data_IF_517282737994
#
_entry.id   IF_517282737994
#
_cell.length_a   1.000
_cell.length_b   1.000
_cell.length_c   1.000
_cell.angle_alpha   90.00
_cell.angle_beta   90.00
_cell.angle_gamma   90.00
#
_symmetry.space_group_name_H-M   'P 1'
#
loop_
_entity.id
_entity.type
_entity.pdbx_description
1 polymer ?
#
# COMPACT_ATOMS: atom_id res chain seq x y z
N UNK A 1 -18.77 -54.05 49.23
CA UNK A 1 -18.31 -53.62 48.15
C UNK A 1 -18.40 -52.49 47.77
N UNK A 2 -17.23 -51.36 47.79
CA UNK A 2 -17.55 -49.92 47.65
C UNK A 2 -16.76 -49.22 46.22
N UNK A 3 -17.88 -49.25 45.58
CA UNK A 3 -17.35 -48.70 43.74
C UNK A 3 -17.10 -47.45 44.21
N UNK A 4 -15.70 -47.13 44.23
CA UNK A 4 -14.80 -45.88 43.89
C UNK A 4 -15.40 -45.53 42.40
N UNK A 5 -16.14 -44.09 42.60
CA UNK A 5 -16.25 -42.92 40.94
C UNK A 5 -15.06 -42.81 41.27
N UNK A 6 -14.15 -42.74 40.01
CA UNK A 6 -13.06 -41.88 39.49
C UNK A 6 -13.74 -40.43 38.90
N UNK A 7 -13.48 -39.53 39.55
CA UNK A 7 -13.80 -38.18 39.02
C UNK A 7 -12.95 -37.79 38.55
N UNK A 8 -12.43 -37.28 37.02
CA UNK A 8 -11.64 -36.30 36.50
C UNK A 8 -11.88 -35.03 36.96
N UNK A 9 -10.85 -34.03 37.26
CA UNK A 9 -11.08 -32.42 37.26
C UNK A 9 -10.12 -32.26 36.44
N UNK A 10 -10.68 -31.70 35.19
CA UNK A 10 -10.55 -30.82 34.11
C UNK A 10 -9.61 -29.61 34.70
N UNK A 11 -8.54 -29.46 35.23
CA UNK A 11 -8.08 -28.38 35.38
C UNK A 11 -7.90 -26.98 34.21
N UNK A 12 -7.76 -25.75 34.62
CA UNK A 12 -7.57 -24.97 33.64
C UNK A 12 -9.12 -24.05 32.71
N UNK A 13 -9.42 -23.38 33.29
CA UNK A 13 -9.99 -22.10 32.45
C UNK A 13 -9.03 -21.41 31.94
N UNK A 14 -7.84 -21.86 30.67
CA UNK A 14 -7.34 -20.64 29.96
C UNK A 14 -8.39 -20.36 29.03
N UNK A 15 -8.87 -18.49 29.56
CA UNK A 15 -9.85 -18.00 28.69
C UNK A 15 -9.05 -17.94 26.94
N UNK A 16 -9.95 -18.34 25.77
CA UNK A 16 -9.36 -18.51 24.51
C UNK A 16 -9.11 -16.77 24.69
N UNK A 17 -7.68 -16.37 24.56
CA UNK A 17 -7.84 -15.30 23.54
C UNK A 17 -7.83 -15.09 22.63
N UNK A 18 -8.82 -13.86 22.35
CA UNK A 18 -9.39 -13.88 21.23
C UNK A 18 -7.98 -13.30 20.49
N UNK A 19 -7.56 -14.13 18.99
CA UNK A 19 -6.39 -13.17 18.35
C UNK A 19 -6.43 -11.87 17.89
N UNK A 20 -6.46 -11.03 18.52
CA UNK A 20 -6.20 -9.65 17.79
C UNK A 20 -5.12 -9.84 16.60
N UNK A 21 -5.90 -9.93 15.34
CA UNK A 21 -4.67 -9.86 14.56
C UNK A 21 -4.44 -8.24 14.17
N UNK A 22 -3.31 -7.69 14.02
CA UNK A 22 -3.09 -7.16 13.67
C UNK A 22 -2.65 -6.27 12.30
N UNK A 23 -2.74 -5.32 11.72
CA UNK A 23 -2.09 -5.02 10.61
C UNK A 23 -1.31 -5.28 9.80
N UNK A 24 -1.43 -6.45 9.01
CA UNK A 24 -0.82 -6.65 8.05
C UNK A 24 0.14 -5.77 7.10
N UNK A 25 1.11 -5.60 7.00
CA UNK A 25 1.68 -4.19 6.28
C UNK A 25 2.51 -4.57 4.83
N UNK A 26 3.02 -5.69 5.45
CA UNK A 26 3.76 -6.85 4.24
C UNK A 26 3.13 -6.83 2.51
N UNK A 27 1.83 -6.68 2.69
CA UNK A 27 1.49 -6.66 1.45
C UNK A 27 1.88 -5.31 0.47
N UNK A 28 2.15 -5.28 -0.34
CA UNK A 28 2.73 -4.60 -1.55
C UNK A 28 1.40 -4.19 -2.16
N UNK A 29 1.17 -2.39 -2.04
CA UNK A 29 0.12 -1.44 -2.51
C UNK A 29 0.71 -1.24 -4.02
N UNK A 30 0.25 -1.36 -5.17
CA UNK A 30 0.53 -0.83 -6.60
C UNK A 30 -0.69 0.40 -6.46
N UNK A 31 -0.43 1.19 -7.40
CA UNK A 31 -1.21 2.40 -7.94
C UNK A 31 -1.41 2.46 -9.29
N UNK A 32 -2.38 2.42 -9.85
CA UNK A 32 -1.82 2.28 -11.35
C UNK A 32 -3.27 3.62 -11.40
N UNK A 33 -2.70 4.57 -13.17
CA UNK A 33 -3.44 5.43 -13.74
C UNK A 33 -3.76 5.21 -15.35
N UNK A 34 -5.11 4.98 -15.34
CA UNK A 34 -5.66 4.89 -17.00
C UNK A 34 -6.16 6.00 -17.31
N UNK A 35 -5.91 6.59 -18.52
CA UNK A 35 -6.59 7.43 -19.65
C UNK A 35 -7.38 6.65 -20.85
N UNK A 36 -8.23 6.91 -21.11
CA UNK A 36 -8.92 6.07 -22.04
C UNK A 36 -9.37 7.43 -22.75
N UNK A 37 -9.11 7.60 -23.81
CA UNK A 37 -10.06 8.22 -25.47
C UNK A 37 -11.29 7.62 -25.66
N UNK A 38 -12.84 8.18 -24.91
CA UNK A 38 -14.22 7.15 -25.62
C UNK A 38 -14.29 8.23 -26.52
N UNK A 39 -13.93 8.96 -26.98
CA UNK A 39 -14.97 10.01 -28.30
C UNK A 39 -14.14 11.17 -28.74
N UNK A 40 -14.04 11.80 -30.07
CA UNK A 40 -13.25 12.48 -31.11
C UNK A 40 -13.83 13.97 -30.47
N UNK A 41 -15.36 13.68 -29.94
CA UNK A 41 -16.04 15.12 -30.50
C UNK A 41 -16.81 15.22 -29.00
N UNK A 42 -17.52 16.46 -28.56
CA UNK A 42 -18.43 16.34 -27.42
C UNK A 42 -19.33 15.49 -27.22
N UNK A 43 -19.35 14.99 -26.03
CA UNK A 43 -20.70 13.75 -25.76
C UNK A 43 -21.33 14.46 -24.39
N UNK A 44 -22.48 14.30 -24.08
CA UNK A 44 -23.09 14.51 -22.97
C UNK A 44 -22.16 13.28 -21.72
N UNK A 45 -21.64 13.40 -21.67
CA UNK A 45 -20.59 11.78 -20.53
C UNK A 45 -21.44 10.34 -20.36
N UNK A 46 -20.90 9.86 -19.24
CA UNK A 46 -21.04 8.56 -19.08
C UNK A 46 -22.52 8.22 -18.83
N UNK A 47 -23.47 8.00 -19.52
CA UNK A 47 -24.73 7.16 -19.44
C UNK A 47 -25.42 7.16 -18.07
N UNK A 48 -25.09 6.66 -16.67
CA UNK A 48 -24.98 6.73 -15.85
C UNK A 48 -24.18 7.83 -14.48
N UNK A 49 -22.84 8.25 -14.77
CA UNK A 49 -22.58 8.64 -14.18
C UNK A 49 -21.05 8.07 -14.15
N UNK A 50 -20.46 7.95 -12.60
CA UNK A 50 -19.73 6.76 -11.99
C UNK A 50 -20.25 5.58 -11.67
N UNK A 51 -21.27 5.21 -11.74
CA UNK A 51 -21.83 3.91 -11.73
C UNK A 51 -21.60 3.21 -13.12
N UNK A 52 -21.26 4.00 -14.20
CA UNK A 52 -20.80 3.57 -15.60
C UNK A 52 -19.43 2.97 -15.82
N UNK A 53 -19.06 3.22 -14.67
CA UNK A 53 -17.40 2.80 -14.60
C UNK A 53 -17.57 1.79 -13.69
N UNK A 54 -16.94 0.47 -14.53
CA UNK A 54 -16.83 -1.07 -13.40
C UNK A 54 -15.13 -0.75 -13.30
N UNK A 55 -14.97 -1.62 -12.06
CA UNK A 55 -13.51 -2.59 -11.43
C UNK A 55 -13.95 -3.73 -11.36
N UNK A 56 -13.64 -4.66 -12.09
CA UNK A 56 -14.32 -5.91 -11.54
C UNK A 56 -15.33 -6.17 -11.28
N UNK A 57 -16.32 -5.45 -12.62
CA UNK A 57 -17.07 -5.92 -12.85
C UNK A 57 -18.58 -4.78 -11.04
N UNK A 58 -17.92 -4.35 -10.49
CA UNK A 58 -18.43 -3.67 -9.42
C UNK A 58 -18.42 -2.16 -9.93
N UNK A 59 -19.36 -1.25 -9.89
CA UNK A 59 -19.52 -0.04 -10.00
C UNK A 59 -18.86 0.32 -9.70
N UNK A 60 -18.58 2.18 -10.00
CA UNK A 60 -17.50 2.59 -8.94
C UNK A 60 -18.65 3.02 -7.77
N UNK A 61 -19.38 3.60 -7.91
CA UNK A 61 -21.04 4.12 -7.47
C UNK A 61 -22.21 3.37 -7.28
N UNK A 62 -22.12 3.28 -6.26
CA UNK A 62 -23.79 2.23 -6.04
C UNK A 62 -25.30 3.34 -6.57
N UNK A 63 -26.21 2.62 -6.56
CA UNK A 63 -27.17 3.04 -7.15
C UNK A 63 -27.96 4.36 -6.15
N UNK A 64 -27.60 4.37 -4.67
CA UNK A 64 -27.75 5.52 -4.20
C UNK A 64 -26.59 6.77 -3.88
N UNK A 65 -25.70 6.99 -5.10
CA UNK A 65 -24.69 7.23 -5.72
C UNK A 65 -23.22 7.19 -4.67
N UNK A 66 -23.09 6.68 -3.52
CA UNK A 66 -22.36 6.29 -2.60
C UNK A 66 -21.20 5.37 -3.28
N UNK A 67 -19.96 5.85 -3.07
CA UNK A 67 -18.78 5.12 -3.90
C UNK A 67 -18.33 3.51 -3.04
N UNK A 68 -18.29 2.98 -3.64
CA UNK A 68 -17.67 1.10 -3.52
C UNK A 68 -16.21 0.98 -3.58
N UNK A 69 -15.82 2.18 -3.47
CA UNK A 69 -14.56 2.25 -3.42
C UNK A 69 -13.79 3.34 -2.52
N UNK A 70 -12.77 3.01 -1.96
CA UNK A 70 -12.15 3.93 -1.10
C UNK A 70 -10.59 4.26 -2.45
N UNK A 71 -10.26 5.10 -2.11
CA UNK A 71 -8.95 5.68 -3.03
C UNK A 71 -9.22 5.58 -4.59
N UNK A 72 -10.07 5.38 -5.31
CA UNK A 72 -10.08 5.78 -6.80
C UNK A 72 -10.64 7.22 -6.78
N UNK A 73 -9.82 7.21 -7.70
CA UNK A 73 -10.48 8.91 -8.21
C UNK A 73 -10.63 8.78 -9.89
N UNK A 74 -11.80 9.60 -10.38
CA UNK A 74 -11.99 9.17 -11.69
C UNK A 74 -12.41 10.25 -12.32
N UNK A 75 -12.02 11.00 -13.11
CA UNK A 75 -12.52 12.63 -13.66
C UNK A 75 -13.15 12.39 -15.04
N UNK A 76 -13.79 12.93 -16.07
CA UNK A 76 -14.18 12.97 -17.11
C UNK A 76 -13.80 14.04 -17.98
N UNK A 77 -13.59 14.02 -19.49
CA UNK A 77 -13.76 15.13 -20.16
C UNK A 77 -14.54 15.12 -21.47
N UNK A 78 -15.18 15.97 -21.80
CA UNK A 78 -16.64 15.99 -22.26
C UNK A 78 -16.11 16.00 -23.85
N UNK A 79 -14.80 16.04 -24.56
CA UNK A 79 -14.60 16.56 -25.45
C UNK A 79 -14.89 17.88 -25.98
N UNK A 80 -15.14 18.43 -25.03
CA UNK A 80 -15.53 20.69 -25.46
C UNK A 80 -14.04 20.64 -26.47
N UNK A 81 -14.17 21.86 -27.20
CA UNK A 81 -12.84 22.74 -27.50
C UNK A 81 -12.25 23.53 -26.34
N UNK A 82 -12.49 23.87 -25.79
CA UNK A 82 -11.88 24.55 -24.44
C UNK A 82 -12.17 23.00 -23.66
N UNK A 83 -10.81 22.81 -22.94
CA UNK A 83 -10.82 22.02 -21.98
C UNK A 83 -9.68 21.80 -20.94
N UNK A 84 -10.03 21.71 -19.75
CA UNK A 84 -8.51 21.71 -18.79
C UNK A 84 -7.78 20.28 -18.75
N UNK A 85 -6.25 20.89 -18.94
CA UNK A 85 -5.05 20.05 -19.32
C UNK A 85 -5.42 18.40 -18.28
N UNK A 86 -5.73 17.44 -18.72
CA UNK A 86 -5.14 16.26 -17.64
C UNK A 86 -4.00 15.92 -17.20
N UNK A 87 -3.97 16.45 -15.95
CA UNK A 87 -2.67 16.21 -14.88
C UNK A 87 -2.59 15.41 -14.81
N UNK A 88 -1.00 14.49 -14.27
CA UNK A 88 -0.36 13.98 -14.15
C UNK A 88 -0.34 12.75 -15.10
N UNK A 89 0.27 12.67 -16.20
CA UNK A 89 -0.09 11.62 -17.46
C UNK A 89 1.50 11.70 -18.12
N UNK A 90 2.45 12.97 -18.15
CA UNK A 90 3.66 12.70 -18.21
C UNK A 90 4.60 11.98 -17.28
N UNK A 91 5.08 10.86 -17.17
CA UNK A 91 5.47 10.41 -16.05
C UNK A 91 7.23 9.35 -17.50
N UNK A 92 8.19 10.37 -17.38
CA UNK A 92 9.04 10.08 -17.66
C UNK A 92 9.97 9.73 -16.57
N UNK A 93 10.22 8.61 -16.00
CA UNK A 93 10.41 7.50 -15.21
C UNK A 93 12.22 6.68 -15.27
N UNK A 94 12.88 7.30 -14.78
CA UNK A 94 13.91 6.59 -15.38
C UNK A 94 14.80 5.87 -13.89
N UNK A 95 14.35 4.47 -13.76
CA UNK A 95 14.74 3.54 -12.52
C UNK A 95 16.48 2.82 -12.62
N UNK A 96 16.70 3.03 -11.61
CA UNK A 96 18.29 2.93 -11.53
C UNK A 96 18.48 2.18 -10.29
N UNK A 97 18.29 1.10 -10.75
CA UNK A 97 18.94 -0.37 -9.42
C UNK A 97 20.21 -0.25 -8.57
N UNK A 98 19.69 0.18 -7.58
CA UNK A 98 21.15 0.68 -6.47
C UNK A 98 21.54 -0.48 -5.54
N UNK A 99 21.08 -1.55 -5.58
CA UNK A 99 22.07 -2.98 -4.84
C UNK A 99 22.61 -2.44 -4.16
N UNK A 100 22.27 -1.71 -3.17
CA UNK A 100 22.86 -1.29 -1.63
C UNK A 100 21.61 -1.98 -0.47
N UNK A 101 22.36 -2.80 0.00
CA UNK A 101 22.29 -3.51 1.37
C UNK A 101 21.52 -2.35 2.28
N UNK A 102 20.51 -1.69 2.86
CA UNK A 102 20.14 -1.25 3.93
C UNK A 102 20.20 -1.67 5.38
N UNK A 103 21.24 -0.93 6.28
CA UNK A 103 21.24 -1.93 7.21
C UNK A 103 20.72 -0.68 8.67
N UNK A 104 20.69 -1.06 9.74
CA UNK A 104 19.73 -0.32 10.58
C UNK A 104 20.75 0.60 11.43
N UNK A 105 22.37 0.13 11.09
CA UNK A 105 23.29 1.02 11.89
C UNK A 105 23.75 1.99 10.96
N UNK A 106 23.66 1.84 9.53
CA UNK A 106 24.33 2.91 8.45
C UNK A 106 23.26 3.56 7.93
N UNK A 107 22.66 4.49 7.71
CA UNK A 107 22.12 5.22 6.46
C UNK A 107 22.75 5.54 5.06
N UNK A 108 21.95 4.98 4.54
CA UNK A 108 22.29 5.20 2.81
C UNK A 108 22.12 6.57 2.41
N UNK A 109 23.34 7.52 2.10
CA UNK A 109 22.51 8.83 1.26
C UNK A 109 23.11 8.40 -0.50
N UNK A 110 22.24 9.64 -0.84
CA UNK A 110 22.71 9.82 -2.12
C UNK A 110 22.09 11.16 -2.67
N UNK A 111 23.06 11.74 -3.23
CA UNK A 111 23.05 13.00 -3.94
C UNK A 111 22.30 12.75 -5.51
N UNK A 112 21.42 13.72 -5.83
CA UNK A 112 20.83 13.68 -7.00
C UNK A 112 20.62 15.25 -7.65
N UNK A 113 21.02 15.58 -8.66
CA UNK A 113 21.54 16.78 -9.37
C UNK A 113 20.54 17.18 -10.77
N UNK A 114 19.84 15.78 -11.09
CA UNK A 114 18.90 16.20 -11.72
C UNK A 114 18.00 17.56 -11.66
N UNK A 115 18.03 18.24 -12.60
CA UNK A 115 17.30 19.59 -12.37
C UNK A 115 15.33 19.51 -12.22
N UNK A 116 15.43 18.78 -13.65
CA UNK A 116 14.38 18.34 -14.49
C UNK A 116 13.68 17.38 -13.21
N UNK A 117 14.15 17.02 -12.37
CA UNK A 117 13.25 15.88 -11.48
C UNK A 117 12.03 16.76 -10.68
N UNK A 118 10.60 15.90 -11.15
CA UNK A 118 9.56 16.73 -10.58
C UNK A 118 9.21 15.63 -9.03
N UNK A 119 9.86 14.29 -9.47
CA UNK A 119 9.90 13.57 -8.47
C UNK A 119 10.69 12.22 -8.03
N UNK A 120 10.78 11.68 -7.24
CA UNK A 120 11.68 10.50 -6.72
C UNK A 120 11.15 9.98 -6.30
N UNK A 121 11.00 8.19 -6.94
CA UNK A 121 10.03 6.64 -6.82
C UNK A 121 11.33 6.10 -6.08
N UNK A 122 11.13 5.57 -4.49
CA UNK A 122 12.00 4.70 -4.04
C UNK A 122 11.11 3.60 -3.65
N UNK A 123 11.96 2.40 -4.51
CA UNK A 123 11.67 0.95 -3.89
C UNK A 123 12.79 0.43 -3.42
N UNK A 124 11.49 0.23 -2.38
CA UNK A 124 12.75 -0.63 -1.15
C UNK A 124 12.12 -2.54 -1.32
N UNK A 125 13.02 -3.36 -1.74
CA UNK A 125 12.65 -4.66 -1.54
C UNK A 125 13.48 -5.52 -0.16
N UNK A 126 12.31 -6.02 0.63
CA UNK A 126 12.81 -7.11 1.75
C UNK A 126 12.74 -8.36 1.48
N UNK A 127 13.40 -9.18 1.87
CA UNK A 127 13.61 -10.94 2.25
C UNK A 127 12.33 -11.12 2.66
N UNK A 128 11.98 -11.95 3.02
CA UNK A 128 10.96 -12.88 3.82
C UNK A 128 10.92 -11.84 5.23
N UNK A 129 10.37 -11.29 5.87
CA UNK A 129 9.99 -10.69 7.08
C UNK A 129 9.22 -11.81 8.12
N UNK A 130 9.59 -13.18 8.08
CA UNK A 130 8.62 -13.94 9.23
C UNK A 130 10.07 -15.16 8.76
N UNK A 131 10.24 -15.65 10.42
CA UNK A 131 11.27 -16.69 11.02
C UNK A 131 10.16 -17.72 11.17
N UNK A 132 10.76 -18.92 10.62
CA UNK A 132 9.98 -20.68 11.53
C UNK A 132 11.36 -20.63 12.60
N UNK A 133 10.54 -21.19 13.35
CA UNK A 133 12.00 -21.78 14.55
C UNK A 133 12.12 -22.79 14.32
N UNK A 134 13.15 -23.33 13.87
CA UNK A 134 13.30 -25.44 13.70
C UNK A 134 12.89 -26.05 14.43
N UNK A 135 13.10 -26.01 15.81
CA UNK A 135 12.86 -26.48 17.31
C UNK A 135 11.63 -26.88 17.60
N UNK A 136 10.73 -25.68 17.30
CA UNK A 136 9.05 -26.18 17.83
C UNK A 136 8.23 -25.61 16.54
N UNK A 137 8.39 -24.92 15.47
CA UNK A 137 7.72 -24.67 14.02
C UNK A 137 7.06 -23.49 14.36
N UNK A 138 7.68 -22.54 15.33
CA UNK A 138 6.89 -21.33 15.58
C UNK A 138 6.99 -19.87 14.52
N UNK A 139 6.54 -19.74 14.18
CA UNK A 139 6.77 -18.69 13.04
C UNK A 139 6.87 -16.83 13.89
N UNK A 140 7.83 -15.89 14.14
CA UNK A 140 7.93 -15.14 14.52
C UNK A 140 8.10 -14.02 13.10
N UNK A 141 7.34 -13.14 13.01
CA UNK A 141 7.28 -11.76 12.47
C UNK A 141 8.00 -10.84 13.04
N UNK A 142 9.04 -9.96 11.83
CA UNK A 142 9.32 -8.67 11.93
C UNK A 142 8.86 -7.86 11.83
N UNK A 143 9.62 -6.73 12.22
CA UNK A 143 9.21 -5.17 12.12
C UNK A 143 10.10 -4.52 11.82
N UNK A 144 10.35 -3.45 10.60
CA UNK A 144 10.90 -3.02 10.10
C UNK A 144 10.45 -1.36 10.10
N UNK A 145 11.57 -0.43 10.66
CA UNK A 145 10.85 0.80 11.12
C UNK A 145 12.29 1.77 9.75
N UNK A 146 11.92 2.28 9.05
CA UNK A 146 12.58 3.41 8.30
C UNK A 146 11.86 4.39 8.16
N UNK A 147 12.79 5.40 8.11
CA UNK A 147 12.48 6.83 7.83
C UNK A 147 13.52 7.74 6.33
N UNK A 148 12.58 8.48 5.30
CA UNK A 148 13.25 9.07 4.51
C UNK A 148 13.40 10.23 4.92
N UNK A 149 14.66 11.10 4.72
CA UNK A 149 14.96 12.74 4.70
C UNK A 149 15.32 13.12 3.36
N UNK A 150 14.95 14.36 3.27
CA UNK A 150 15.34 15.17 2.00
C UNK A 150 15.72 16.30 2.39
N UNK A 151 17.28 16.52 1.87
CA UNK A 151 17.49 17.54 1.97
C UNK A 151 18.02 18.55 0.37
N UNK A 152 17.46 19.59 0.67
CA UNK A 152 17.57 20.26 -0.99
C UNK A 152 18.59 21.50 -0.97
N UNK A 153 19.29 22.01 -1.66
CA UNK A 153 20.27 23.16 -1.99
C UNK A 153 21.27 23.46 -0.99
N UNK A 154 21.20 21.95 0.16
CA UNK A 154 22.47 21.82 0.70
C UNK A 154 21.73 22.51 2.28
N UNK A 155 20.62 22.40 1.88
CA UNK A 155 19.70 22.79 3.72
C UNK A 155 20.10 21.82 4.62
N UNK A 156 18.72 22.53 5.37
CA UNK A 156 18.63 21.22 6.60
C UNK A 156 18.29 19.87 5.79
N UNK A 157 18.22 18.34 6.49
CA UNK A 157 17.56 17.28 6.42
C UNK A 157 16.24 17.86 7.02
N UNK A 158 15.08 17.47 6.14
CA UNK A 158 13.73 16.91 6.75
C UNK A 158 13.40 15.95 6.49
N UNK A 159 12.62 15.07 7.42
CA UNK A 159 11.83 13.51 7.19
C UNK A 159 10.95 13.89 6.87
N UNK A 160 10.51 13.03 5.66
CA UNK A 160 9.57 14.00 4.58
C UNK A 160 8.71 12.14 4.59
N UNK A 161 8.93 11.11 4.96
CA UNK A 161 8.37 10.10 5.85
C UNK A 161 9.10 9.09 6.46
N UNK A 162 7.76 8.95 7.45
CA UNK A 162 8.31 7.93 8.66
C UNK A 162 7.46 6.75 8.46
N UNK A 163 7.96 5.38 8.60
CA UNK A 163 6.83 4.72 7.96
C UNK A 163 7.48 2.88 8.78
N UNK A 164 6.37 2.24 8.76
CA UNK A 164 6.82 0.50 9.11
C UNK A 164 6.25 -0.57 8.56
N UNK A 165 6.86 -1.38 8.41
CA UNK A 165 6.56 -2.23 7.71
C UNK A 165 6.38 -3.97 8.84
N UNK A 166 5.41 -4.21 8.95
CA UNK A 166 5.50 -5.59 9.65
C UNK A 166 4.80 -6.83 9.73
N UNK A 167 5.47 -7.79 9.73
CA UNK A 167 4.57 -9.23 9.19
C UNK A 167 4.00 -9.90 10.38
N UNK A 168 2.91 -10.33 10.16
CA UNK A 168 1.93 -11.21 11.17
C UNK A 168 2.42 -12.31 11.57
N UNK A 169 2.06 -13.09 12.36
CA UNK A 169 2.10 -14.32 12.68
C UNK A 169 0.94 -14.88 12.02
#
# INVERSE_FOLDING_TARGET
MNTAKIKGAKGGSSSTKRATIAPDSAQSKTYIKILYGLSEGEVEGLANGLQSVYLENTPLQNPSLEDNFENVICDFRYGTLDQDYIEGYPDISSEVAVNVELKSDTPWVRALSNQDLDAINIRLKWGPIRQTNPDNGDVYGYTIKYAIDLQTDGGTWVEVLNAQLSAQQ
#
